data_IF_071309517213
#
_entry.id   IF_071309517213
#
_cell.length_a   1.000
_cell.length_b   1.000
_cell.length_c   1.000
_cell.angle_alpha   90.00
_cell.angle_beta   90.00
_cell.angle_gamma   90.00
#
_symmetry.space_group_name_H-M   'P 1'
#
loop_
_entity.id
_entity.type
_entity.pdbx_description
1 polymer ?
#
# COMPACT_ATOMS: atom_id res chain seq x y z
N UNK A 1 -36.81 -15.92 8.52
CA UNK A 1 -36.51 -15.30 8.59
C UNK A 1 -35.37 -14.52 9.79
N UNK A 2 -34.17 -15.40 9.33
CA UNK A 2 -33.16 -15.41 10.70
C UNK A 2 -31.83 -14.62 10.10
N UNK A 3 -31.54 -14.19 8.79
CA UNK A 3 -29.99 -13.94 8.02
C UNK A 3 -29.90 -11.95 8.24
N UNK A 4 -30.64 -11.11 9.10
CA UNK A 4 -30.06 -9.52 8.92
C UNK A 4 -30.19 -9.32 10.37
N UNK A 5 -30.00 -10.10 11.27
CA UNK A 5 -29.11 -9.33 12.45
C UNK A 5 -27.81 -9.50 12.87
N UNK A 6 -27.16 -10.24 11.73
CA UNK A 6 -25.47 -10.38 12.23
C UNK A 6 -24.79 -10.13 10.69
N UNK A 7 -25.04 -8.91 11.00
CA UNK A 7 -24.27 -7.73 10.25
C UNK A 7 -23.07 -7.78 10.50
N UNK A 8 -22.31 -7.26 11.81
CA UNK A 8 -20.76 -7.63 12.07
C UNK A 8 -20.83 -8.83 12.60
N UNK A 9 -21.29 -9.69 13.03
CA UNK A 9 -20.60 -10.93 13.59
C UNK A 9 -21.11 -12.07 12.17
N UNK A 10 -21.57 -11.85 11.29
CA UNK A 10 -21.39 -12.77 10.06
C UNK A 10 -20.18 -12.30 9.44
N UNK A 11 -19.73 -11.31 9.05
CA UNK A 11 -18.71 -10.91 8.56
C UNK A 11 -17.46 -11.18 9.22
N UNK A 12 -17.44 -11.17 10.79
CA UNK A 12 -16.39 -11.86 11.78
C UNK A 12 -16.08 -13.47 11.44
N UNK A 13 -17.63 -14.11 11.69
CA UNK A 13 -17.11 -15.37 11.42
C UNK A 13 -16.72 -15.45 9.80
N UNK A 14 -17.53 -15.33 8.81
CA UNK A 14 -16.95 -15.54 7.26
C UNK A 14 -15.73 -15.09 7.39
N UNK A 15 -15.04 -14.19 7.84
CA UNK A 15 -13.75 -13.57 7.97
C UNK A 15 -12.54 -15.10 8.82
N UNK A 16 -13.03 -15.39 9.67
CA UNK A 16 -12.54 -16.60 10.71
C UNK A 16 -12.96 -17.74 10.19
N UNK A 17 -13.66 -18.15 9.62
CA UNK A 17 -14.12 -19.41 8.28
C UNK A 17 -13.40 -19.73 7.34
N UNK A 18 -13.08 -18.57 6.87
CA UNK A 18 -12.26 -18.23 5.32
C UNK A 18 -10.42 -18.74 5.83
N UNK A 19 -10.20 -18.36 6.91
CA UNK A 19 -9.10 -17.78 7.69
C UNK A 19 -8.73 -19.60 7.85
N UNK A 20 -9.22 -20.03 8.39
CA UNK A 20 -9.30 -21.33 9.33
C UNK A 20 -9.22 -22.60 8.00
N UNK A 21 -10.30 -22.18 7.32
CA UNK A 21 -9.88 -23.40 5.70
C UNK A 21 -8.97 -23.24 5.12
N UNK A 22 -8.13 -22.02 4.87
CA UNK A 22 -6.82 -21.86 4.26
C UNK A 22 -5.84 -22.05 5.04
N UNK A 23 -5.83 -21.76 6.12
CA UNK A 23 -4.56 -22.84 7.23
C UNK A 23 -4.50 -24.23 7.28
N UNK A 24 -5.61 -24.70 7.04
CA UNK A 24 -6.51 -26.21 7.66
C UNK A 24 -5.79 -26.79 5.46
N UNK A 25 -5.66 -26.14 4.31
CA UNK A 25 -5.09 -26.24 3.76
C UNK A 25 -3.97 -26.04 3.00
N UNK A 26 -3.15 -25.31 3.94
CA UNK A 26 -1.86 -24.57 3.97
C UNK A 26 -0.83 -26.22 4.71
N UNK A 27 -1.54 -26.42 5.71
CA UNK A 27 -1.12 -27.75 6.64
C UNK A 27 -1.01 -29.03 6.10
N UNK A 28 -2.11 -29.12 5.40
CA UNK A 28 -2.28 -30.10 4.62
C UNK A 28 -1.06 -30.58 3.37
N UNK A 29 -0.97 -29.06 2.70
CA UNK A 29 0.18 -29.28 1.68
C UNK A 29 1.57 -29.28 2.14
N UNK A 30 1.99 -28.60 3.53
CA UNK A 30 2.81 -28.70 4.18
C UNK A 30 3.26 -30.07 5.17
N UNK A 31 2.19 -30.64 5.20
CA UNK A 31 2.05 -32.59 5.91
C UNK A 31 3.74 -33.38 5.42
N UNK A 32 4.02 -32.96 4.38
CA UNK A 32 5.19 -34.19 3.57
C UNK A 32 6.21 -33.29 4.29
N UNK A 33 6.48 -32.22 4.95
CA UNK A 33 7.55 -31.58 5.35
C UNK A 33 7.21 -31.46 7.07
N UNK A 34 6.43 -32.06 7.31
CA UNK A 34 6.55 -32.44 8.88
C UNK A 34 7.14 -33.56 9.54
N UNK A 35 8.12 -34.51 8.71
CA UNK A 35 8.51 -35.66 8.91
C UNK A 35 10.29 -35.61 8.93
N UNK A 36 10.53 -34.29 8.06
CA UNK A 36 11.86 -33.66 8.06
C UNK A 36 12.77 -33.61 9.18
N UNK A 37 14.08 -34.03 9.45
CA UNK A 37 15.02 -33.27 10.13
C UNK A 37 14.89 -31.72 10.55
N UNK A 38 14.64 -31.68 11.83
CA UNK A 38 14.79 -30.18 12.26
C UNK A 38 15.82 -29.56 12.42
N UNK A 39 16.60 -28.79 11.28
CA UNK A 39 17.72 -28.12 11.05
C UNK A 39 17.83 -27.01 12.47
N UNK A 40 18.22 -26.76 12.80
CA UNK A 40 19.03 -25.44 13.67
C UNK A 40 18.29 -24.36 13.14
N UNK A 41 17.36 -23.93 14.46
CA UNK A 41 16.71 -22.73 14.08
C UNK A 41 17.48 -21.58 14.43
N UNK A 42 17.73 -20.28 13.56
CA UNK A 42 18.34 -19.20 13.66
C UNK A 42 17.43 -18.44 13.87
N UNK A 43 16.87 -18.60 15.29
CA UNK A 43 16.12 -17.35 15.34
C UNK A 43 16.68 -15.72 15.40
N UNK A 44 17.51 -15.29 15.61
CA UNK A 44 18.32 -14.31 15.49
C UNK A 44 18.67 -14.03 14.05
N UNK A 45 18.85 -14.48 13.18
CA UNK A 45 18.94 -14.42 11.79
C UNK A 45 17.28 -13.95 10.95
N UNK A 46 16.47 -14.78 11.71
CA UNK A 46 15.16 -14.42 10.93
C UNK A 46 14.36 -13.21 11.77
N UNK A 47 14.49 -13.12 13.26
CA UNK A 47 14.55 -11.71 14.11
C UNK A 47 14.98 -10.74 12.90
N UNK A 48 16.23 -10.69 12.99
CA UNK A 48 17.14 -9.31 12.18
C UNK A 48 16.64 -9.23 10.60
N UNK A 49 16.19 -10.23 10.00
CA UNK A 49 14.98 -9.90 8.93
C UNK A 49 13.90 -9.87 8.93
N UNK A 50 13.01 -10.42 10.01
CA UNK A 50 11.41 -10.65 9.71
C UNK A 50 11.06 -8.93 10.63
N UNK A 51 11.83 -8.63 11.55
CA UNK A 51 11.78 -7.09 12.50
C UNK A 51 11.94 -5.84 11.26
N UNK A 52 12.54 -6.03 10.79
CA UNK A 52 12.47 -4.78 9.85
C UNK A 52 11.61 -4.81 8.52
N UNK A 53 11.28 -5.97 7.98
CA UNK A 53 10.54 -6.54 7.27
C UNK A 53 9.41 -6.41 7.38
N UNK A 54 8.58 -6.56 8.64
CA UNK A 54 7.15 -5.82 9.11
C UNK A 54 7.10 -4.28 9.35
N UNK A 55 8.63 -3.79 9.81
CA UNK A 55 8.29 -2.48 10.49
C UNK A 55 7.86 -1.81 8.63
N UNK A 56 9.17 -2.16 8.32
CA UNK A 56 9.07 -1.52 6.73
C UNK A 56 7.80 -2.12 6.24
N UNK A 57 6.92 -2.84 5.62
CA UNK A 57 5.99 -3.11 5.42
C UNK A 57 4.60 -2.34 6.22
N UNK A 58 4.70 -2.62 7.55
CA UNK A 58 3.80 -2.28 8.50
C UNK A 58 3.76 -0.74 8.82
N UNK A 59 4.72 0.04 8.36
CA UNK A 59 4.83 1.52 7.82
C UNK A 59 4.16 1.69 6.78
N UNK A 60 4.25 1.20 5.21
CA UNK A 60 3.68 1.72 4.29
C UNK A 60 2.05 1.40 4.96
N UNK A 61 1.63 0.06 5.37
CA UNK A 61 0.04 0.27 5.38
C UNK A 61 -0.58 0.89 6.51
N UNK A 62 0.48 1.49 7.73
CA UNK A 62 0.28 2.70 8.49
C UNK A 62 -0.19 4.08 7.88
N UNK A 63 0.96 4.31 6.71
CA UNK A 63 0.10 5.32 5.93
C UNK A 63 -1.17 5.21 4.88
N UNK A 64 -1.37 3.86 4.44
CA UNK A 64 -2.59 3.64 3.45
C UNK A 64 -4.10 3.49 4.51
N UNK A 65 -3.66 3.86 5.50
CA UNK A 65 -5.05 3.58 6.37
C UNK A 65 -5.29 4.58 7.38
N UNK A 66 -3.94 4.92 7.90
CA UNK A 66 -4.10 6.12 8.88
C UNK A 66 -5.05 7.39 8.78
N UNK A 67 -4.97 7.89 7.34
CA UNK A 67 -6.10 8.98 6.99
C UNK A 67 -7.43 8.56 7.03
N UNK A 68 -7.75 7.43 6.84
CA UNK A 68 -9.50 7.44 7.17
C UNK A 68 -9.43 7.14 8.72
N UNK A 69 -8.84 7.19 9.59
CA UNK A 69 -8.81 6.66 10.86
C UNK A 69 -8.50 7.89 11.79
N UNK A 70 -7.75 9.00 11.69
CA UNK A 70 -7.37 10.23 11.72
C UNK A 70 -8.68 11.07 11.64
N UNK A 71 -9.13 10.81 10.18
CA UNK A 71 -10.46 11.77 9.87
C UNK A 71 -11.59 11.38 10.36
N UNK A 72 -11.54 10.26 10.40
CA UNK A 72 -13.67 10.01 11.07
C UNK A 72 -13.86 10.44 12.73
N UNK A 73 -12.94 10.93 13.49
CA UNK A 73 -13.50 12.02 14.70
C UNK A 73 -13.74 13.19 14.54
N UNK A 74 -13.18 13.99 13.42
CA UNK A 74 -12.85 15.39 13.47
C UNK A 74 -14.43 15.52 11.92
N UNK A 75 -14.42 14.62 11.24
CA UNK A 75 -15.41 15.25 10.13
C UNK A 75 -16.77 14.55 10.42
N UNK A 76 -18.19 15.08 9.79
CA UNK A 76 -19.39 14.27 10.17
C UNK A 76 -19.41 13.33 9.13
N UNK A 77 -20.47 12.14 9.78
CA UNK A 77 -20.65 10.59 8.98
C UNK A 77 -20.63 10.97 7.85
N UNK A 78 -21.50 12.03 6.70
CA UNK A 78 -22.00 12.22 5.60
C UNK A 78 -20.48 12.78 4.75
N UNK A 79 -19.67 13.68 5.50
CA UNK A 79 -18.57 13.90 4.95
C UNK A 79 -17.51 12.49 4.85
N UNK A 80 -17.59 11.72 5.57
CA UNK A 80 -16.92 10.45 6.10
C UNK A 80 -16.90 9.23 5.19
N UNK A 81 -18.01 9.37 4.79
CA UNK A 81 -19.10 8.47 3.68
C UNK A 81 -18.58 8.47 2.27
N UNK A 82 -18.09 9.67 1.78
CA UNK A 82 -18.27 10.55 0.94
C UNK A 82 -16.80 10.24 0.41
N UNK A 83 -15.66 10.55 1.32
CA UNK A 83 -14.24 10.62 2.02
C UNK A 83 -14.03 8.53 1.61
N UNK A 84 -14.93 8.10 2.50
CA UNK A 84 -14.62 6.27 2.49
C UNK A 84 -15.00 5.50 1.04
N UNK A 85 -15.73 6.36 0.39
CA UNK A 85 -16.14 5.98 -0.79
C UNK A 85 -15.09 5.98 -1.72
N UNK A 86 -14.40 6.98 -2.07
CA UNK A 86 -13.49 7.79 -2.83
C UNK A 86 -12.29 6.55 -2.61
N UNK A 87 -12.07 6.96 -0.95
CA UNK A 87 -11.01 6.08 -0.71
C UNK A 87 -10.88 4.35 -0.86
N UNK A 88 -11.71 3.95 -1.26
CA UNK A 88 -12.17 2.81 -1.42
C UNK A 88 -12.01 2.62 -3.00
N UNK A 89 -12.92 3.35 -3.55
CA UNK A 89 -12.05 2.84 -4.68
C UNK A 89 -10.97 3.08 -5.51
N UNK A 90 -10.23 3.94 -5.17
CA UNK A 90 -8.92 4.30 -5.33
C UNK A 90 -8.24 3.20 -4.75
N UNK A 91 -8.34 2.84 -3.37
CA UNK A 91 -7.89 1.58 -3.22
C UNK A 91 -7.87 0.03 -4.34
N UNK A 92 -9.04 0.10 -4.44
CA UNK A 92 -9.43 -1.14 -5.04
C UNK A 92 -8.74 -0.91 -6.41
N UNK A 93 -8.32 0.09 -7.04
CA UNK A 93 -7.86 0.62 -8.19
C UNK A 93 -5.85 0.44 -7.81
N UNK A 94 -5.73 0.47 -6.85
CA UNK A 94 -4.23 -0.36 -6.56
C UNK A 94 -4.00 -1.41 -6.13
N UNK A 95 -4.72 -2.05 -5.80
CA UNK A 95 -5.11 -3.81 -5.35
C UNK A 95 -5.46 -4.35 -7.47
N UNK A 96 -5.68 -3.59 -7.56
CA UNK A 96 -5.05 -3.96 -9.07
C UNK A 96 -4.31 -4.04 -10.35
N UNK A 97 -3.76 -2.52 -9.90
CA UNK A 97 -2.53 -1.85 -10.61
C UNK A 97 -1.18 -2.71 -9.85
N UNK A 98 -0.71 -2.68 -8.54
CA UNK A 98 0.33 -3.79 -8.00
C UNK A 98 0.58 -4.81 -8.95
N UNK A 99 -0.74 -5.96 -8.58
CA UNK A 99 -0.43 -7.49 -9.50
C UNK A 99 -0.34 -6.95 -10.95
N UNK A 100 -0.83 -6.27 -11.47
CA UNK A 100 -0.72 -5.90 -12.96
C UNK A 100 0.69 -5.74 -13.37
N UNK A 101 1.56 -4.67 -12.43
CA UNK A 101 2.79 -3.94 -12.53
C UNK A 101 3.99 -5.66 -12.75
N UNK A 102 3.18 -6.01 -11.52
CA UNK A 102 4.12 -7.54 -10.89
C UNK A 102 4.00 -8.53 -12.21
N UNK A 103 2.99 -8.72 -12.89
CA UNK A 103 3.01 -9.46 -14.04
C UNK A 103 3.45 -9.41 -15.55
N UNK A 104 3.61 -7.72 -15.23
CA UNK A 104 4.25 -6.98 -16.77
C UNK A 104 5.40 -7.10 -16.71
N UNK A 105 6.45 -7.51 -15.64
CA UNK A 105 7.89 -7.83 -15.18
C UNK A 105 8.29 -8.51 -15.83
N UNK A 106 7.44 -10.03 -15.79
CA UNK A 106 8.44 -11.12 -16.48
C UNK A 106 8.36 -10.68 -18.04
N UNK A 107 7.41 -10.36 -19.09
CA UNK A 107 7.20 -9.70 -20.25
C UNK A 107 7.78 -8.54 -20.52
N UNK A 108 8.37 -7.59 -19.96
CA UNK A 108 9.09 -6.59 -20.04
C UNK A 108 10.87 -6.76 -20.20
N UNK A 109 11.09 -7.82 -18.89
CA UNK A 109 12.51 -8.38 -18.89
C UNK A 109 12.84 -9.44 -19.67
N UNK A 110 11.79 -10.02 -20.27
CA UNK A 110 12.36 -10.93 -21.60
C UNK A 110 12.40 -10.32 -22.78
N UNK A 111 12.11 -9.02 -22.84
CA UNK A 111 12.75 -8.20 -24.08
C UNK A 111 13.59 -7.44 -24.01
N UNK A 112 13.82 -7.42 -22.84
CA UNK A 112 15.16 -6.38 -22.12
C UNK A 112 16.66 -7.69 -21.91
N UNK A 113 16.15 -8.76 -22.30
CA UNK A 113 17.21 -9.86 -21.80
C UNK A 113 18.40 -9.94 -22.17
N UNK A 114 19.00 -8.66 -23.16
CA UNK A 114 19.90 -8.09 -24.47
C UNK A 114 21.18 -7.32 -23.34
N UNK A 115 21.17 -7.66 -22.35
CA UNK A 115 22.60 -7.08 -21.27
C UNK A 115 21.84 -5.59 -20.78
N UNK A 116 21.67 -5.66 -19.68
CA UNK A 116 22.10 -4.45 -18.66
C UNK A 116 20.80 -4.78 -17.70
N UNK A 117 21.67 -5.21 -16.29
CA UNK A 117 20.80 -5.57 -15.03
C UNK A 117 20.60 -4.24 -14.60
N UNK A 118 20.65 -2.72 -14.57
CA UNK A 118 20.15 -1.72 -14.33
C UNK A 118 18.97 -1.26 -14.76
N UNK A 119 18.01 -1.85 -16.09
CA UNK A 119 17.01 -1.33 -16.82
C UNK A 119 15.88 -2.27 -15.84
N UNK A 120 16.10 -3.11 -15.29
CA UNK A 120 14.73 -3.89 -14.83
C UNK A 120 13.80 -3.29 -13.49
N UNK A 121 14.69 -2.38 -12.63
CA UNK A 121 13.96 -1.43 -11.92
C UNK A 121 13.35 -0.50 -12.27
N UNK A 122 14.22 0.30 -12.95
CA UNK A 122 13.81 1.49 -13.91
C UNK A 122 12.43 1.27 -14.69
N UNK A 123 12.18 -0.34 -15.26
CA UNK A 123 11.33 -0.27 -16.49
C UNK A 123 10.15 -0.22 -15.71
N UNK A 124 10.21 -1.25 -14.07
CA UNK A 124 9.26 -1.73 -13.39
C UNK A 124 8.55 -0.22 -12.67
N UNK A 125 9.18 0.32 -12.23
CA UNK A 125 9.01 2.20 -12.11
C UNK A 125 8.04 2.63 -12.93
N UNK A 126 8.75 2.46 -14.26
CA UNK A 126 8.03 3.55 -15.17
C UNK A 126 6.61 2.35 -16.03
N UNK A 127 6.68 0.75 -15.54
CA UNK A 127 5.88 0.46 -16.01
C UNK A 127 4.43 0.74 -14.56
N UNK A 128 4.90 0.88 -13.60
CA UNK A 128 4.31 1.04 -12.77
C UNK A 128 3.27 2.41 -12.76
N UNK A 129 4.50 3.31 -13.13
CA UNK A 129 3.78 4.78 -12.97
C UNK A 129 2.84 4.70 -14.22
N UNK A 130 2.90 4.51 -15.21
CA UNK A 130 2.05 4.53 -16.27
C UNK A 130 1.01 3.95 -16.10
N UNK A 131 0.81 2.42 -15.36
CA UNK A 131 -0.04 2.18 -15.15
C UNK A 131 -1.26 2.99 -13.91
N UNK A 132 -0.59 3.26 -13.01
CA UNK A 132 -1.03 4.13 -11.90
C UNK A 132 -1.44 5.16 -11.96
N UNK A 133 -1.20 6.21 -13.21
CA UNK A 133 -1.26 7.43 -14.11
C UNK A 133 -2.24 6.85 -14.91
N UNK A 134 -2.74 5.75 -15.65
CA UNK A 134 -3.63 5.54 -16.72
C UNK A 134 -4.92 4.96 -15.49
N UNK A 135 -4.39 4.48 -14.61
CA UNK A 135 -5.20 4.01 -13.92
C UNK A 135 -6.17 4.64 -13.16
N UNK A 136 -5.55 6.49 -12.45
CA UNK A 136 -6.18 7.61 -11.75
C UNK A 136 -6.67 8.44 -12.75
N UNK A 137 -6.15 8.72 -13.97
CA UNK A 137 -6.86 9.12 -14.90
C UNK A 137 -8.05 8.60 -15.36
N UNK A 138 -7.78 7.11 -15.43
CA UNK A 138 -9.52 6.41 -15.77
C UNK A 138 -10.25 6.61 -14.91
N UNK A 139 -10.08 6.54 -13.39
CA UNK A 139 -10.62 6.53 -12.19
C UNK A 139 -11.12 8.13 -11.90
N UNK A 140 -10.71 9.38 -12.58
CA UNK A 140 -10.63 10.57 -12.23
C UNK A 140 -11.64 11.00 -13.38
N UNK A 141 -11.67 10.81 -14.80
CA UNK A 141 -12.61 10.81 -15.68
C UNK A 141 -13.99 9.94 -15.88
N UNK A 142 -13.63 8.35 -15.58
CA UNK A 142 -14.47 7.74 -15.04
C UNK A 142 -15.46 8.23 -13.63
N UNK A 143 -15.18 8.58 -12.76
CA UNK A 143 -15.46 8.90 -11.45
C UNK A 143 -17.14 9.08 -11.66
N UNK A 144 -17.15 9.74 -12.31
CA UNK A 144 -18.83 10.73 -11.81
C UNK A 144 -19.71 9.35 -12.35
N UNK A 145 -19.01 8.71 -13.51
CA UNK A 145 -19.95 7.63 -13.83
C UNK A 145 -19.92 6.21 -13.19
N UNK A 146 -18.80 5.80 -12.77
CA UNK A 146 -18.28 4.90 -11.34
C UNK A 146 -18.98 4.72 -10.26
N UNK A 147 -19.12 6.00 -9.64
CA UNK A 147 -19.68 6.75 -8.10
C UNK A 147 -21.27 6.62 -8.62
N UNK A 148 -21.72 7.07 -9.71
CA UNK A 148 -23.09 6.75 -9.66
C UNK A 148 -23.71 5.56 -9.52
N UNK A 149 -23.25 4.35 -10.41
CA UNK A 149 -23.45 3.00 -9.99
C UNK A 149 -23.26 2.56 -8.64
N UNK A 150 -22.36 3.01 -8.31
CA UNK A 150 -21.77 2.54 -6.77
C UNK A 150 -22.76 3.16 -5.64
N UNK A 151 -22.92 4.83 -5.79
CA UNK A 151 -23.20 5.47 -4.49
C UNK A 151 -24.73 6.12 -4.25
N UNK A 152 -25.56 6.13 -3.68
CA UNK A 152 -26.86 7.22 -3.82
C UNK A 152 -26.31 8.52 -3.99
N UNK A 153 -26.80 9.42 -5.12
CA UNK A 153 -27.02 10.22 -5.58
C UNK A 153 -26.50 11.74 -4.92
N UNK A 154 -26.98 11.67 -3.73
CA UNK A 154 -26.73 12.73 -2.61
C UNK A 154 -25.14 12.56 -2.59
N UNK A 155 -24.35 11.66 -2.63
CA UNK A 155 -22.59 11.61 -2.14
C UNK A 155 -22.00 11.52 -3.51
N UNK A 156 -22.70 11.79 -4.65
CA UNK A 156 -21.38 11.83 -6.41
C UNK A 156 -21.13 12.81 -6.17
N UNK A 157 -21.85 14.00 -6.49
CA UNK A 157 -20.71 15.33 -6.33
C UNK A 157 -19.58 15.53 -5.41
N UNK A 158 -19.74 15.15 -3.98
CA UNK A 158 -18.39 15.12 -3.18
C UNK A 158 -17.31 14.20 -3.17
N UNK A 159 -18.01 12.39 -3.61
CA UNK A 159 -17.16 11.97 -3.69
C UNK A 159 -16.12 12.11 -5.46
N UNK A 160 -17.22 12.10 -6.51
CA UNK A 160 -15.91 12.94 -7.56
C UNK A 160 -15.50 14.04 -7.27
N UNK A 161 -15.52 15.04 -6.34
CA UNK A 161 -14.83 16.29 -6.15
C UNK A 161 -13.69 15.68 -5.54
N UNK A 162 -13.09 14.64 -4.82
CA UNK A 162 -12.42 14.42 -3.81
C UNK A 162 -11.14 13.16 -4.74
N UNK A 163 -12.01 12.54 -5.22
CA UNK A 163 -11.38 11.24 -6.40
C UNK A 163 -10.30 11.45 -7.09
N UNK A 164 -10.27 12.73 -7.95
CA UNK A 164 -8.97 13.16 -8.51
C UNK A 164 -7.39 13.09 -7.65
N UNK A 165 -7.79 13.89 -6.73
CA UNK A 165 -7.24 14.42 -5.87
C UNK A 165 -6.11 12.92 -4.97
N UNK A 166 -7.48 12.28 -4.26
CA UNK A 166 -7.10 10.56 -3.99
C UNK A 166 -6.27 10.09 -4.88
N UNK A 167 -6.76 9.81 -6.02
CA UNK A 167 -6.08 8.99 -7.14
C UNK A 167 -4.65 9.48 -7.17
N UNK A 168 -4.50 10.75 -7.22
CA UNK A 168 -2.95 11.33 -7.52
C UNK A 168 -2.11 10.96 -6.63
N UNK A 169 -2.97 11.26 -5.01
CA UNK A 169 -2.00 10.77 -3.91
C UNK A 169 -1.30 9.39 -4.16
N UNK A 170 -2.30 8.62 -4.23
CA UNK A 170 -2.28 6.81 -4.59
C UNK A 170 -1.28 7.00 -5.56
N UNK A 171 -0.77 7.23 -6.31
CA UNK A 171 0.10 7.18 -7.56
C UNK A 171 1.50 6.81 -6.83
N UNK A 172 2.00 8.04 -6.61
CA UNK A 172 3.31 7.97 -5.47
C UNK A 172 3.70 7.02 -4.30
N UNK A 173 2.47 6.44 -3.43
CA UNK A 173 2.40 5.70 -3.36
C UNK A 173 2.59 4.22 -3.54
N UNK A 174 2.03 3.96 -4.93
CA UNK A 174 1.80 2.61 -5.64
C UNK A 174 3.58 2.46 -6.43
N UNK A 175 4.02 3.49 -6.24
CA UNK A 175 5.40 3.59 -6.85
C UNK A 175 6.55 3.34 -5.52
N UNK A 176 6.23 4.02 -4.31
CA UNK A 176 7.27 3.69 -3.64
C UNK A 176 6.60 2.35 -2.66
N UNK A 177 5.06 1.71 -2.77
CA UNK A 177 5.16 0.24 -2.29
C UNK A 177 5.62 -0.45 -3.28
N UNK A 178 5.83 -0.74 -4.90
CA UNK A 178 6.56 -1.51 -5.34
C UNK A 178 8.45 -1.28 -4.88
N UNK A 179 8.76 0.08 -4.85
CA UNK A 179 10.38 0.06 -4.07
C UNK A 179 10.57 -0.70 -2.55
N UNK A 180 9.75 -0.51 -2.13
CA UNK A 180 9.82 -1.14 -0.65
C UNK A 180 9.88 -2.69 -1.09
N UNK A 181 8.96 -3.24 -1.52
CA UNK A 181 8.98 -4.77 -1.56
C UNK A 181 10.07 -4.79 -2.14
N UNK A 182 10.59 -4.09 -3.47
CA UNK A 182 12.16 -4.84 -4.38
C UNK A 182 13.37 -4.67 -2.90
N UNK A 183 13.50 -3.27 -2.46
CA UNK A 183 14.07 -3.20 -1.38
C UNK A 183 14.28 -4.20 -0.08
N UNK A 184 13.34 -4.60 0.44
CA UNK A 184 13.05 -5.36 1.84
C UNK A 184 13.05 -6.66 0.89
N UNK A 185 12.95 -7.40 -0.71
CA UNK A 185 13.12 -8.51 -1.04
C UNK A 185 14.51 -8.82 -1.12
N UNK A 186 15.60 -7.79 -1.09
CA UNK A 186 16.83 -7.48 -1.21
C UNK A 186 17.57 -7.44 -0.28
N UNK A 187 16.90 -7.49 1.05
CA UNK A 187 17.41 -7.29 2.75
C UNK A 187 17.80 -6.17 2.19
N UNK A 188 17.94 -4.95 1.92
CA UNK A 188 18.00 -3.55 2.22
C UNK A 188 17.49 -2.94 3.27
N UNK A 189 17.42 -3.45 4.54
CA UNK A 189 16.93 -2.69 5.69
C UNK A 189 17.24 -1.26 6.69
N UNK A 190 18.21 -0.53 5.83
CA UNK A 190 18.47 0.48 5.74
C UNK A 190 18.03 1.57 5.62
N UNK A 191 16.88 1.27 5.01
CA UNK A 191 15.64 2.11 4.54
C UNK A 191 14.54 1.80 5.68
N UNK A 192 14.17 1.36 6.46
CA UNK A 192 13.31 1.05 7.26
C UNK A 192 13.09 1.95 8.59
N UNK A 193 14.38 2.56 9.23
CA UNK A 193 14.09 3.78 9.99
C UNK A 193 13.50 4.74 9.52
N UNK A 194 14.06 5.17 7.90
CA UNK A 194 13.38 6.27 7.24
C UNK A 194 12.00 6.41 7.28
N UNK A 195 11.74 5.07 6.96
CA UNK A 195 10.20 4.39 6.45
C UNK A 195 9.14 4.83 8.02
N UNK A 196 10.08 4.42 9.02
CA UNK A 196 9.53 4.57 10.59
C UNK A 196 8.91 6.17 10.57
N UNK A 197 10.15 7.02 10.39
CA UNK A 197 10.56 8.37 10.54
C UNK A 197 9.38 9.25 10.09
N UNK A 198 9.11 8.76 8.76
CA UNK A 198 8.08 9.24 7.48
C UNK A 198 6.75 9.02 8.12
N UNK A 199 6.86 7.25 8.34
CA UNK A 199 5.19 7.24 8.63
C UNK A 199 4.80 8.04 10.10
N UNK A 200 5.80 8.27 11.30
CA UNK A 200 5.22 8.71 12.71
C UNK A 200 5.39 10.41 12.39
N UNK A 201 6.48 11.14 11.15
CA UNK A 201 5.86 12.84 10.40
C UNK A 201 4.81 12.36 10.44
N UNK A 202 4.50 11.51 9.51
CA UNK A 202 2.56 11.88 8.75
C UNK A 202 1.96 11.78 10.10
N UNK A 203 1.90 11.21 11.16
CA UNK A 203 0.53 10.72 11.69
C UNK A 203 0.76 12.18 12.87
N UNK A 204 1.84 12.50 13.27
CA UNK A 204 2.02 13.59 13.61
C UNK A 204 1.11 14.81 13.29
N UNK A 205 2.13 15.07 11.96
CA UNK A 205 1.57 16.15 10.95
C UNK A 205 0.15 16.31 10.32
N UNK A 206 -0.22 14.93 10.23
CA UNK A 206 -2.06 14.75 10.54
C UNK A 206 -2.75 15.21 11.38
N UNK A 207 -2.11 14.91 12.81
CA UNK A 207 -3.20 15.46 14.09
C UNK A 207 -2.76 16.62 14.19
N UNK A 208 -1.92 17.20 14.00
CA UNK A 208 -1.34 18.57 13.92
C UNK A 208 -2.19 19.76 13.37
N UNK A 209 -2.36 18.89 12.12
CA UNK A 209 -3.35 19.93 11.32
C UNK A 209 -4.77 19.78 11.19
N UNK A 210 -5.14 18.91 11.75
CA UNK A 210 -6.90 18.32 11.99
C UNK A 210 -7.33 19.00 13.03
N UNK A 211 -6.37 19.15 14.25
CA UNK A 211 -6.40 20.13 15.71
C UNK A 211 -6.28 21.65 15.14
N UNK A 212 -5.81 22.10 14.06
CA UNK A 212 -5.05 23.33 13.82
C UNK A 212 -6.50 24.35 12.55
N UNK A 213 -6.84 23.04 11.87
CA UNK A 213 -8.06 24.05 10.47
C UNK A 213 -8.69 22.79 10.54
N UNK A 214 -9.66 22.20 11.20
CA UNK A 214 -10.97 21.80 10.94
C UNK A 214 -12.10 22.30 9.56
N UNK A 215 -12.49 21.30 8.95
CA UNK A 215 -13.05 21.56 7.71
C UNK A 215 -12.60 21.32 6.61
N UNK A 216 -11.49 21.12 5.98
CA UNK A 216 -10.68 21.06 4.93
C UNK A 216 -10.26 19.23 4.72
N UNK A 217 -11.03 18.15 4.06
CA UNK A 217 -10.89 17.33 3.57
C UNK A 217 -9.50 17.03 2.82
N UNK A 218 -9.78 18.53 1.65
CA UNK A 218 -8.65 18.07 0.73
C UNK A 218 -7.48 18.14 1.10
N UNK A 219 -7.68 18.91 2.65
CA UNK A 219 -5.93 19.09 3.50
C UNK A 219 -4.73 17.35 3.81
N UNK A 220 -6.01 17.09 4.50
CA UNK A 220 -5.81 15.26 4.23
C UNK A 220 -4.88 14.34 3.19
N UNK A 221 -5.98 15.14 2.20
CA UNK A 221 -5.61 14.20 0.83
C UNK A 221 -3.75 14.91 0.27
N UNK A 222 -3.75 15.94 0.82
CA UNK A 222 -2.57 17.36 0.61
C UNK A 222 -1.11 16.56 0.93
N UNK A 223 -1.48 16.50 2.79
CA UNK A 223 -0.06 15.97 3.39
C UNK A 223 -0.34 14.66 2.79
N UNK A 224 -1.37 13.25 2.93
CA UNK A 224 -0.92 12.36 2.45
C UNK A 224 0.13 12.42 0.81
N UNK A 225 -0.58 12.88 -0.10
CA UNK A 225 0.53 13.13 -1.07
C UNK A 225 1.88 13.71 -0.90
N UNK A 226 1.97 14.57 0.01
CA UNK A 226 3.80 15.20 0.18
C UNK A 226 4.45 13.87 1.05
N UNK A 227 3.85 13.21 1.74
CA UNK A 227 4.52 12.37 2.39
C UNK A 227 4.77 10.88 1.88
N UNK A 228 3.77 10.44 0.67
CA UNK A 228 4.03 9.44 0.05
C UNK A 228 5.02 10.28 -1.23
N UNK A 229 4.87 11.25 -1.84
CA UNK A 229 6.31 11.71 -2.46
C UNK A 229 7.64 11.76 -1.86
N UNK A 230 7.65 12.10 -0.55
CA UNK A 230 8.64 12.16 0.59
C UNK A 230 9.53 10.70 0.72
N UNK A 231 8.59 9.70 1.24
CA UNK A 231 8.62 8.29 0.68
C UNK A 231 9.25 8.07 -0.52
N UNK A 232 8.58 7.88 -1.55
CA UNK A 232 9.04 7.47 -2.94
C UNK A 232 9.83 7.91 -3.06
N UNK A 233 10.70 9.80 -2.70
CA UNK A 233 12.45 10.24 -3.07
C UNK A 233 13.10 9.27 -2.24
N UNK A 234 12.66 9.23 -0.78
CA UNK A 234 13.81 8.34 0.10
C UNK A 234 13.89 6.75 -0.62
N UNK A 235 12.88 6.19 -0.83
CA UNK A 235 12.87 4.85 -1.86
C UNK A 235 14.08 4.87 -2.98
N UNK A 236 13.20 5.73 -3.70
CA UNK A 236 14.61 5.93 -5.10
C UNK A 236 15.86 6.42 -4.76
N UNK A 237 16.00 7.23 -3.60
CA UNK A 237 17.24 7.34 -3.77
C UNK A 237 18.24 6.23 -2.71
N UNK A 238 17.39 5.19 -2.32
CA UNK A 238 18.09 3.89 -1.59
C UNK A 238 18.23 2.97 -2.49
N UNK A 239 17.34 3.30 -3.95
CA UNK A 239 17.08 2.10 -4.46
C UNK A 239 18.73 1.98 -5.35
N UNK A 240 19.08 3.07 -5.84
CA UNK A 240 20.07 3.94 -6.89
C UNK A 240 21.03 4.30 -5.98
N UNK A 241 21.21 4.20 -4.50
CA UNK A 241 22.69 4.29 -3.64
C UNK A 241 23.11 3.10 -4.44
N UNK A 242 24.20 3.20 -4.81
CA UNK A 242 25.19 1.83 -5.27
C UNK A 242 25.44 1.27 -3.53
N UNK A 243 25.88 0.10 -3.31
CA UNK A 243 26.19 -0.19 -2.25
C UNK A 243 27.91 0.52 -1.98
N UNK A 244 28.41 1.05 -1.25
CA UNK A 244 29.48 1.16 -1.01
C UNK A 244 30.04 0.32 -0.55
N UNK A 245 31.15 0.10 -1.50
CA UNK A 245 32.44 -1.12 -1.26
C UNK A 245 33.04 -0.71 -0.51
N UNK A 246 32.50 -0.72 1.08
CA UNK A 246 33.38 -0.19 2.13
C UNK A 246 32.78 -1.85 3.54
N UNK A 247 33.44 -2.91 3.15
CA UNK A 247 32.67 -3.95 3.77
C UNK A 247 33.60 -5.43 3.47
N UNK A 248 34.79 -5.20 2.59
CA UNK A 248 35.98 -6.03 2.02
C UNK A 248 37.41 -5.75 2.82
N UNK A 249 37.19 -5.98 3.81
CA UNK A 249 38.71 -5.60 4.59
C UNK A 249 38.40 -5.57 6.30
N UNK A 250 37.72 -6.29 6.98
CA UNK A 250 38.05 -6.53 8.06
C UNK A 250 37.76 -8.24 8.73
#
# INVERSE_FOLDING_TARGET
MIGMQSGATGMLMGALFGSALATGIAMWQTRDLWTVPKEHFDLKGLLAQGVPLLLGFGACQFMFASDTMFAKPHFSETEMASYGMAGTLSRALLWLVLPLAAVMFPKIVHSSAKSEKTNLLSLVLIGTAVLAICGAASLSLLGPWIVKFVAKESYVAATSALLPWYAGAMVPYALANVLVNDLLARERFKIVPFMIVVAAGYGFTLSYALNHYPGRLVMVLQILAVFNLVLLAGCVWAAFRKPSSASAAS
#
